data_IF_880405398885
#
_entry.id   IF_880405398885
#
_cell.length_a   1.000
_cell.length_b   1.000
_cell.length_c   1.000
_cell.angle_alpha   90.00
_cell.angle_beta   90.00
_cell.angle_gamma   90.00
#
_symmetry.space_group_name_H-M   'P 1'
#
loop_
_entity.id
_entity.type
_entity.pdbx_description
1 polymer ?
#
# COMPACT_ATOMS: atom_id res chain seq x y z
N UNK A 1 17.05 4.26 -26.11
CA UNK A 1 17.31 3.95 -24.72
C UNK A 1 18.38 3.61 -23.92
N UNK A 2 19.30 2.77 -24.68
CA UNK A 2 20.16 2.22 -23.74
C UNK A 2 21.53 2.73 -24.05
N UNK A 3 21.73 3.62 -25.11
CA UNK A 3 22.82 4.61 -25.25
C UNK A 3 22.79 5.76 -24.29
N UNK A 4 21.82 6.49 -23.79
CA UNK A 4 21.14 7.65 -23.03
C UNK A 4 21.62 7.29 -21.56
N UNK A 5 20.89 5.77 -21.09
CA UNK A 5 21.56 5.41 -19.55
C UNK A 5 22.97 5.34 -19.48
N UNK A 6 23.37 4.47 -19.98
CA UNK A 6 24.78 4.58 -20.31
C UNK A 6 25.39 5.92 -20.32
N UNK A 7 25.13 6.84 -21.05
CA UNK A 7 26.43 8.38 -20.91
C UNK A 7 25.83 9.04 -19.46
N UNK A 8 24.28 8.78 -18.86
CA UNK A 8 23.62 9.01 -17.98
C UNK A 8 24.83 8.65 -16.50
N UNK A 9 24.75 7.12 -16.60
CA UNK A 9 25.47 6.59 -15.33
C UNK A 9 27.10 7.36 -15.51
N UNK A 10 27.59 6.78 -16.71
CA UNK A 10 29.40 6.93 -16.82
C UNK A 10 29.32 8.70 -16.49
N UNK A 11 28.30 10.06 -16.87
CA UNK A 11 29.02 11.43 -16.57
C UNK A 11 28.43 11.56 -15.39
N UNK A 12 27.21 10.82 -14.65
CA UNK A 12 27.31 10.61 -12.92
C UNK A 12 28.57 10.34 -12.19
N UNK A 13 29.21 9.54 -12.27
CA UNK A 13 30.44 8.49 -11.92
C UNK A 13 31.17 9.56 -12.02
N UNK A 14 31.67 10.10 -13.56
CA UNK A 14 32.92 10.86 -13.37
C UNK A 14 32.55 12.55 -12.98
N UNK A 15 31.46 13.17 -13.18
CA UNK A 15 30.50 14.00 -12.48
C UNK A 15 31.53 13.81 -10.32
N UNK A 16 30.77 12.24 -10.02
CA UNK A 16 31.21 12.55 -8.34
C UNK A 16 32.23 12.43 -8.08
N UNK A 17 33.65 12.15 -9.16
CA UNK A 17 35.03 11.94 -8.63
C UNK A 17 35.15 13.61 -8.81
N UNK A 18 34.83 14.30 -9.45
CA UNK A 18 35.39 15.74 -9.37
C UNK A 18 35.15 16.82 -8.57
N UNK A 19 33.75 16.16 -7.71
CA UNK A 19 33.02 17.31 -7.34
C UNK A 19 32.75 15.79 -6.02
N UNK A 20 33.08 15.59 -5.35
CA UNK A 20 32.18 14.72 -4.02
C UNK A 20 31.09 15.56 -3.43
N UNK A 21 29.83 14.84 -3.43
CA UNK A 21 29.19 14.58 -3.47
C UNK A 21 27.97 14.21 -2.49
N UNK A 22 27.66 14.70 -0.90
CA UNK A 22 26.90 13.89 -0.13
C UNK A 22 25.97 13.00 -0.78
N UNK A 23 25.50 12.27 0.45
CA UNK A 23 24.35 11.69 -0.15
C UNK A 23 23.00 11.87 -0.27
N UNK A 24 22.65 12.69 0.80
CA UNK A 24 21.57 13.87 0.50
C UNK A 24 21.68 14.59 -0.70
N UNK A 25 22.74 15.27 -0.89
CA UNK A 25 22.92 15.60 -2.43
C UNK A 25 22.71 15.16 -3.55
N UNK A 26 22.95 13.73 -3.51
CA UNK A 26 23.19 12.83 -4.50
C UNK A 26 21.20 12.62 -4.87
N UNK A 27 21.06 11.69 -3.75
CA UNK A 27 19.20 11.96 -3.13
C UNK A 27 18.27 12.66 -4.06
N UNK A 28 18.74 13.82 -3.07
CA UNK A 28 17.84 14.88 -3.54
C UNK A 28 17.37 15.31 -5.59
N UNK A 29 18.68 15.32 -6.06
CA UNK A 29 18.78 15.26 -7.26
C UNK A 29 18.41 14.12 -7.93
N UNK A 30 18.25 13.13 -7.63
CA UNK A 30 17.78 11.70 -8.18
C UNK A 30 16.34 12.07 -7.63
N UNK A 31 16.12 12.15 -6.70
CA UNK A 31 14.46 12.34 -6.67
C UNK A 31 13.60 13.55 -7.46
N UNK A 32 14.21 14.43 -7.74
CA UNK A 32 13.86 15.68 -8.48
C UNK A 32 14.05 15.45 -9.53
N UNK A 33 14.91 14.60 -10.19
CA UNK A 33 14.60 13.74 -11.66
C UNK A 33 13.54 13.36 -11.77
N UNK A 34 13.49 11.96 -10.71
CA UNK A 34 12.56 11.29 -10.91
C UNK A 34 11.31 11.79 -11.19
N UNK A 35 10.82 12.73 -9.95
CA UNK A 35 9.51 13.37 -9.64
C UNK A 35 9.13 14.45 -10.97
N UNK A 36 10.34 15.07 -11.52
CA UNK A 36 10.42 15.26 -13.36
C UNK A 36 9.53 14.42 -13.89
N UNK A 37 10.43 13.79 -14.16
CA UNK A 37 9.71 12.44 -15.43
C UNK A 37 8.30 11.98 -14.85
N UNK A 38 8.12 12.12 -13.35
CA UNK A 38 6.74 11.32 -13.47
C UNK A 38 5.90 12.46 -13.36
N UNK A 39 5.99 13.74 -13.21
CA UNK A 39 5.17 14.90 -13.66
C UNK A 39 5.26 15.07 -15.07
N UNK A 40 6.23 14.93 -16.03
CA UNK A 40 6.20 14.71 -17.32
C UNK A 40 5.52 14.02 -17.65
N UNK A 41 5.13 12.91 -17.24
CA UNK A 41 4.46 11.79 -17.57
C UNK A 41 2.68 12.44 -17.09
N UNK A 42 3.06 12.26 -16.31
CA UNK A 42 1.23 13.09 -15.47
C UNK A 42 0.89 14.40 -16.55
N UNK A 43 1.60 15.11 -16.52
CA UNK A 43 1.42 15.78 -17.00
C UNK A 43 0.83 16.00 -18.78
N UNK A 44 1.37 14.71 -19.25
CA UNK A 44 1.56 14.43 -20.45
C UNK A 44 0.09 13.52 -20.76
N UNK A 45 -0.42 13.12 -19.60
CA UNK A 45 -1.95 12.35 -19.52
C UNK A 45 -3.45 13.56 -19.48
N UNK A 46 -2.81 14.74 -19.10
CA UNK A 46 -3.21 15.97 -18.73
C UNK A 46 -3.64 16.33 -19.75
N UNK A 47 -2.50 16.72 -20.39
CA UNK A 47 -2.65 17.68 -21.97
C UNK A 47 -2.59 17.13 -23.25
N UNK A 48 -2.67 15.80 -23.48
CA UNK A 48 -2.50 15.23 -24.78
C UNK A 48 -3.70 14.02 -24.62
N UNK A 49 -4.80 14.76 -25.50
CA UNK A 49 -5.61 13.63 -25.53
C UNK A 49 -5.79 12.51 -25.89
N UNK A 50 -6.40 11.53 -25.62
CA UNK A 50 -6.57 9.74 -26.35
C UNK A 50 -7.57 10.37 -27.80
N UNK A 51 -7.94 10.94 -28.30
CA UNK A 51 -8.52 11.51 -29.17
C UNK A 51 -7.86 11.01 -30.80
N UNK A 52 -8.82 10.03 -31.24
CA UNK A 52 -8.26 9.22 -32.68
C UNK A 52 -7.99 10.71 -34.08
N UNK A 53 -7.84 11.53 -33.78
CA UNK A 53 -8.16 12.25 -35.14
C UNK A 53 -6.40 13.04 -34.84
N UNK A 54 -5.73 12.83 -33.90
CA UNK A 54 -3.99 13.06 -33.97
C UNK A 54 -3.20 12.18 -34.28
N UNK A 55 -2.45 12.17 -35.28
CA UNK A 55 -1.62 11.09 -35.84
C UNK A 55 -0.59 10.12 -34.71
N UNK A 56 -1.29 9.28 -34.14
CA UNK A 56 -0.20 8.39 -33.28
C UNK A 56 1.04 9.31 -33.18
N UNK A 57 2.09 9.28 -33.95
CA UNK A 57 3.14 10.42 -34.13
C UNK A 57 3.39 11.38 -33.56
N UNK A 58 2.26 12.35 -34.05
CA UNK A 58 2.49 13.84 -33.41
C UNK A 58 2.11 13.05 -31.52
N UNK A 59 1.32 12.66 -31.16
CA UNK A 59 0.76 12.29 -29.50
C UNK A 59 2.05 11.99 -29.36
N UNK A 60 2.61 10.71 -30.32
CA UNK A 60 4.27 10.32 -29.36
C UNK A 60 5.56 11.48 -29.37
N UNK A 61 5.34 12.53 -30.21
CA UNK A 61 6.38 13.25 -29.83
C UNK A 61 5.88 14.18 -28.80
N UNK A 62 4.71 14.60 -28.24
CA UNK A 62 4.45 15.46 -27.62
C UNK A 62 4.61 14.79 -26.28
N UNK A 63 3.93 13.59 -25.83
CA UNK A 63 4.75 12.83 -25.15
C UNK A 63 6.18 12.56 -24.69
N UNK A 64 6.79 12.37 -25.36
CA UNK A 64 8.39 12.59 -25.53
C UNK A 64 8.72 13.90 -25.28
N UNK A 65 8.18 15.14 -25.59
CA UNK A 65 8.96 16.38 -25.18
C UNK A 65 8.34 16.47 -23.96
N UNK A 66 7.12 16.32 -22.99
CA UNK A 66 6.78 16.84 -21.72
C UNK A 66 7.67 15.46 -21.23
N UNK A 67 7.77 13.98 -21.25
CA UNK A 67 8.99 13.62 -20.42
C UNK A 67 10.03 14.42 -20.52
N UNK A 68 10.25 14.48 -21.51
CA UNK A 68 12.13 14.89 -21.63
C UNK A 68 11.93 16.53 -20.75
N UNK A 69 11.18 16.94 -21.16
CA UNK A 69 11.01 18.75 -20.32
C UNK A 69 10.77 18.31 -18.66
N UNK A 70 9.98 17.45 -18.62
CA UNK A 70 10.03 17.06 -16.72
C UNK A 70 11.63 16.30 -16.37
N UNK A 71 11.95 15.57 -16.83
CA UNK A 71 13.54 15.26 -16.77
C UNK A 71 14.45 16.71 -16.38
N UNK A 72 14.63 17.09 -17.34
CA UNK A 72 15.32 18.55 -17.83
C UNK A 72 15.14 19.18 -16.51
N UNK A 73 13.77 19.58 -16.38
CA UNK A 73 12.90 20.58 -15.02
C UNK A 73 13.67 20.01 -13.50
N UNK A 74 13.46 18.73 -13.80
CA UNK A 74 13.32 18.06 -12.46
C UNK A 74 15.59 17.66 -12.21
N UNK A 75 16.11 17.66 -13.49
CA UNK A 75 17.79 17.72 -13.10
C UNK A 75 17.93 19.03 -12.99
N UNK A 76 17.18 20.10 -13.50
CA UNK A 76 18.05 21.78 -13.23
C UNK A 76 17.55 22.11 -11.47
N UNK A 77 16.16 21.80 -11.06
CA UNK A 77 15.80 21.33 -9.61
C UNK A 77 16.47 20.82 -8.55
N UNK A 78 16.79 19.66 -9.01
CA UNK A 78 18.02 18.97 -8.36
C UNK A 78 19.65 19.55 -8.36
N UNK A 79 19.53 20.08 -9.19
CA UNK A 79 21.45 21.09 -9.27
C UNK A 79 21.02 22.45 -8.32
N UNK A 80 19.79 22.83 -8.33
CA UNK A 80 19.70 23.64 -7.06
C UNK A 80 20.17 23.24 -5.48
N UNK A 81 19.08 22.03 -5.08
CA UNK A 81 19.10 21.36 -4.29
C UNK A 81 20.75 21.01 -3.56
N UNK A 82 21.67 20.79 -4.70
CA UNK A 82 22.78 20.35 -4.94
C UNK A 82 23.61 21.97 -3.65
N UNK A 83 23.28 22.91 -3.61
CA UNK A 83 23.56 23.83 -2.84
C UNK A 83 22.92 24.28 -1.79
N UNK A 84 21.87 23.17 -1.35
CA UNK A 84 21.46 23.42 -0.32
C UNK A 84 22.21 22.53 0.67
N UNK A 85 22.85 21.50 0.28
CA UNK A 85 23.23 20.64 0.86
C UNK A 85 22.36 19.31 2.52
N UNK A 86 20.87 19.00 1.55
CA UNK A 86 20.13 18.89 2.16
C UNK A 86 20.63 17.23 2.64
N UNK A 87 20.30 16.80 4.29
CA UNK A 87 20.41 15.55 4.23
C UNK A 87 19.56 14.82 3.94
N UNK A 88 20.01 13.27 3.89
CA UNK A 88 19.16 12.10 2.87
C UNK A 88 17.94 12.11 3.72
N UNK A 89 17.61 12.10 4.82
CA UNK A 89 16.31 11.99 5.40
C UNK A 89 15.11 13.28 5.39
N UNK A 90 15.86 14.18 5.21
CA UNK A 90 15.11 15.13 4.66
C UNK A 90 14.26 15.20 3.20
N UNK A 91 14.85 14.51 2.59
CA UNK A 91 14.77 14.44 1.29
C UNK A 91 13.98 13.17 0.65
N UNK A 92 14.28 11.91 1.78
CA UNK A 92 13.37 10.54 2.00
C UNK A 92 11.86 11.71 2.04
N UNK A 93 12.05 12.05 3.32
CA UNK A 93 10.62 12.79 4.00
C UNK A 93 9.60 13.39 3.20
N UNK A 94 10.56 14.42 2.21
CA UNK A 94 9.81 14.86 1.24
C UNK A 94 9.02 14.35 -0.38
N UNK A 95 9.93 13.11 -0.72
CA UNK A 95 9.75 11.72 -1.39
C UNK A 95 8.66 10.84 -0.78
N UNK A 96 8.00 10.23 0.44
CA UNK A 96 7.67 9.92 1.18
C UNK A 96 5.94 10.75 1.04
N UNK A 97 5.95 11.94 1.46
CA UNK A 97 5.28 13.14 1.29
C UNK A 97 4.33 13.21 0.05
N UNK A 98 4.98 13.20 -0.75
CA UNK A 98 4.70 13.73 -2.41
C UNK A 98 4.24 11.94 -2.89
N UNK A 99 4.76 10.93 -2.57
CA UNK A 99 4.29 9.81 -2.62
C UNK A 99 2.92 9.12 -1.99
N UNK A 100 2.97 9.57 -0.84
CA UNK A 100 1.56 8.99 -0.15
C UNK A 100 0.42 10.24 -0.94
N UNK A 101 0.54 11.31 -1.07
CA UNK A 101 0.05 12.60 -1.35
C UNK A 101 -0.56 12.30 -2.68
N UNK A 102 0.38 11.55 -3.43
CA UNK A 102 -0.02 11.33 -4.77
C UNK A 102 -1.19 10.07 -4.65
N UNK A 103 -0.99 9.19 -3.81
CA UNK A 103 -2.06 8.04 -3.79
C UNK A 103 -3.07 8.17 -3.47
N UNK A 104 -3.19 9.01 -2.44
CA UNK A 104 -4.25 9.52 -1.75
C UNK A 104 -4.95 10.12 -2.86
N UNK A 105 -4.42 11.29 -3.22
CA UNK A 105 -5.61 11.78 -4.67
C UNK A 105 -5.84 10.91 -5.80
N UNK A 106 -5.24 9.65 -6.17
CA UNK A 106 -5.34 8.57 -6.99
C UNK A 106 -6.75 8.27 -6.28
N UNK A 107 -6.84 7.69 -4.97
CA UNK A 107 -7.56 6.76 -4.04
C UNK A 107 -8.86 7.94 -4.79
N UNK A 108 -8.80 8.93 -3.74
CA UNK A 108 -9.98 9.67 -3.93
C UNK A 108 -10.39 10.12 -5.47
N UNK A 109 -9.79 10.32 -6.15
CA UNK A 109 -10.33 10.35 -7.87
C UNK A 109 -10.73 8.79 -8.56
N UNK A 110 -10.51 8.03 -7.95
CA UNK A 110 -11.23 6.43 -8.22
C UNK A 110 -12.26 6.04 -7.73
N UNK A 111 -12.52 6.49 -6.84
CA UNK A 111 -13.63 6.68 -5.73
C UNK A 111 -14.84 7.12 -6.22
N UNK A 112 -14.52 8.83 -6.99
CA UNK A 112 -15.61 9.61 -7.21
C UNK A 112 -15.96 9.27 -9.04
N UNK A 113 -14.56 8.62 -9.71
CA UNK A 113 -14.91 8.33 -10.93
C UNK A 113 -14.99 6.61 -11.16
N UNK A 114 -15.99 6.19 -10.14
CA UNK A 114 -16.69 4.76 -10.48
C UNK A 114 -17.13 4.15 -11.98
N UNK A 115 -16.11 2.70 -11.94
CA UNK A 115 -16.39 2.03 -13.47
C UNK A 115 -17.72 2.39 -13.89
N UNK A 116 -18.30 2.87 -15.16
CA UNK A 116 -19.61 2.62 -15.20
C UNK A 116 -20.23 1.47 -15.95
N UNK A 117 -19.21 0.65 -15.93
CA UNK A 117 -19.66 -1.01 -16.21
C UNK A 117 -20.00 -1.50 -15.04
N UNK A 118 -20.09 -1.40 -13.73
CA UNK A 118 -20.32 -1.79 -12.87
C UNK A 118 -21.63 -1.71 -12.03
N UNK A 119 -22.26 -0.69 -13.35
CA UNK A 119 -23.47 -0.24 -13.29
C UNK A 119 -24.70 -1.05 -13.96
N UNK A 120 -24.05 -1.70 -15.13
CA UNK A 120 -24.87 -2.64 -16.00
C UNK A 120 -24.49 -3.85 -16.42
N UNK A 121 -25.16 -4.78 -16.76
CA UNK A 121 -24.86 -6.12 -17.23
C UNK A 121 -24.97 -6.23 -19.13
N UNK A 122 -26.09 -5.03 -19.55
CA UNK A 122 -25.61 -5.41 -20.74
C UNK A 122 -25.24 -4.32 -21.75
N UNK A 123 -23.80 -4.65 -22.37
CA UNK A 123 -22.81 -3.88 -22.57
C UNK A 123 -23.38 -4.28 -24.39
N UNK A 124 -23.50 -3.06 -25.07
CA UNK A 124 -23.52 -3.00 -26.73
C UNK A 124 -22.33 -2.26 -26.98
N UNK A 125 -22.51 -2.39 -28.37
CA UNK A 125 -20.88 -1.53 -29.23
C UNK A 125 -20.62 0.34 -29.19
N UNK A 126 -22.70 0.95 -28.93
CA UNK A 126 -22.11 1.93 -28.86
C UNK A 126 -22.06 2.32 -27.28
N UNK A 127 -22.16 1.21 -26.31
CA UNK A 127 -21.39 1.73 -24.91
C UNK A 127 -19.89 1.66 -24.87
N UNK A 128 -19.00 0.72 -25.89
CA UNK A 128 -17.41 0.89 -25.46
C UNK A 128 -17.03 2.55 -26.24
N UNK A 129 -17.73 2.84 -27.23
CA UNK A 129 -17.10 4.54 -27.35
C UNK A 129 -17.04 5.07 -26.10
N UNK A 130 -18.62 5.28 -25.55
CA UNK A 130 -18.95 6.12 -24.40
C UNK A 130 -17.99 5.43 -23.42
N UNK A 131 -17.29 4.14 -22.75
CA UNK A 131 -16.07 3.58 -22.03
C UNK A 131 -15.15 3.81 -22.65
N UNK A 132 -14.71 4.24 -23.72
CA UNK A 132 -13.18 4.98 -24.04
C UNK A 132 -13.24 6.42 -23.35
N UNK A 133 -14.09 7.02 -24.06
CA UNK A 133 -14.09 8.85 -23.52
C UNK A 133 -14.45 8.70 -22.04
N UNK A 134 -14.81 7.97 -21.27
CA UNK A 134 -14.82 8.29 -20.25
C UNK A 134 -13.38 7.62 -19.34
N UNK A 135 -12.96 6.55 -19.89
CA UNK A 135 -11.07 6.41 -19.56
C UNK A 135 -10.57 7.45 -19.64
N UNK A 136 -10.35 8.01 -20.72
CA UNK A 136 -9.42 9.13 -21.22
C UNK A 136 -9.89 10.25 -20.66
N UNK A 137 -11.07 10.65 -20.10
CA UNK A 137 -11.61 11.92 -18.95
C UNK A 137 -11.19 11.43 -17.78
N UNK A 138 -10.68 10.16 -16.90
CA UNK A 138 -10.48 9.27 -16.01
C UNK A 138 -9.36 9.09 -15.67
N UNK A 139 -8.17 8.68 -16.79
CA UNK A 139 -6.69 9.22 -16.45
C UNK A 139 -5.87 10.88 -16.79
N UNK A 140 -6.94 11.88 -17.32
CA UNK A 140 -7.13 13.06 -17.33
C UNK A 140 -6.98 13.71 -16.10
N UNK A 141 -7.71 13.24 -15.57
CA UNK A 141 -8.28 13.74 -14.16
C UNK A 141 -7.40 13.24 -12.98
N UNK A 142 -7.31 11.63 -13.57
CA UNK A 142 -6.41 10.72 -12.10
C UNK A 142 -4.80 11.41 -12.09
N UNK A 143 -4.74 11.80 -13.26
CA UNK A 143 -3.14 12.24 -13.15
C UNK A 143 -3.02 13.95 -13.20
N UNK A 144 -4.17 14.82 -13.30
CA UNK A 144 -3.85 15.79 -12.78
C UNK A 144 -4.15 15.82 -11.48
N UNK A 145 -5.05 15.12 -10.53
CA UNK A 145 -4.90 15.18 -9.08
C UNK A 145 -4.23 14.54 -8.74
N UNK A 146 -3.54 13.52 -9.06
CA UNK A 146 -1.97 12.87 -8.60
C UNK A 146 -0.82 13.99 -8.54
N UNK A 147 -0.57 14.59 -9.49
CA UNK A 147 0.19 15.86 -9.36
C UNK A 147 0.08 16.97 -8.36
N UNK A 148 -1.28 17.57 -8.27
CA UNK A 148 -1.74 18.22 -7.14
C UNK A 148 -1.23 17.18 -5.70
N UNK A 149 -1.87 15.87 -5.58
CA UNK A 149 -1.52 15.47 -4.21
C UNK A 149 -0.23 15.09 -4.05
N UNK A 150 0.83 14.98 -5.31
CA UNK A 150 2.06 14.93 -5.00
C UNK A 150 2.85 15.82 -4.15
N UNK A 151 2.58 17.46 -5.34
CA UNK A 151 3.09 18.95 -4.71
C UNK A 151 2.26 19.22 -3.08
N UNK A 152 1.13 18.73 -2.91
CA UNK A 152 0.72 19.29 -1.51
C UNK A 152 1.42 18.15 -0.32
N UNK A 153 1.14 16.94 -0.88
CA UNK A 153 2.66 16.29 0.21
C UNK A 153 3.79 16.35 0.51
N UNK A 154 4.35 16.26 -0.76
CA UNK A 154 5.90 16.51 0.04
C UNK A 154 5.77 18.14 0.16
N UNK A 155 5.06 19.40 0.02
CA UNK A 155 4.97 20.28 0.34
C UNK A 155 4.92 20.64 2.25
N UNK A 156 3.82 19.92 2.60
CA UNK A 156 3.08 19.21 3.57
C UNK A 156 4.50 19.02 4.56
N UNK A 157 5.47 17.20 3.55
CA UNK A 157 6.37 16.88 4.54
C UNK A 157 7.60 17.58 4.74
N UNK A 158 7.93 18.73 3.46
CA UNK A 158 8.76 19.50 3.90
C UNK A 158 8.68 21.01 4.91
N UNK A 159 6.90 21.69 5.32
CA UNK A 159 6.59 22.12 6.56
C UNK A 159 7.06 21.44 7.58
N UNK A 160 6.71 20.06 7.91
CA UNK A 160 7.01 19.39 8.84
C UNK A 160 8.39 18.79 9.34
N UNK A 161 8.79 18.65 8.43
CA UNK A 161 10.11 18.16 8.27
C UNK A 161 11.16 18.43 9.84
N UNK A 162 11.17 19.50 9.87
CA UNK A 162 11.84 19.97 10.89
C UNK A 162 10.77 19.66 12.76
N UNK A 163 9.75 19.24 12.56
CA UNK A 163 8.97 19.13 13.96
C UNK A 163 9.12 17.36 13.99
N UNK A 164 8.76 16.96 13.07
CA UNK A 164 8.40 15.33 12.76
C UNK A 164 9.53 14.64 12.20
N UNK A 165 10.09 14.01 12.80
CA UNK A 165 11.42 13.07 12.52
C UNK A 165 10.96 11.14 12.99
N UNK A 166 10.03 10.52 12.07
CA UNK A 166 9.34 9.35 12.73
C UNK A 166 10.82 8.92 12.76
N UNK A 167 10.75 7.90 14.13
CA UNK A 167 12.08 6.80 14.30
C UNK A 167 11.69 5.49 13.70
N UNK A 168 12.62 4.94 13.08
CA UNK A 168 12.36 3.38 12.53
C UNK A 168 11.00 2.28 13.05
N UNK A 169 11.42 2.54 14.17
CA UNK A 169 9.66 1.82 15.09
C UNK A 169 8.69 2.38 14.36
N UNK A 170 8.42 3.83 14.19
CA UNK A 170 7.09 4.23 13.74
C UNK A 170 7.01 4.43 12.39
N UNK A 171 7.82 3.95 11.48
CA UNK A 171 7.89 3.71 9.98
C UNK A 171 7.43 2.05 10.07
N UNK A 172 7.98 1.29 11.24
CA UNK A 172 7.38 -0.14 10.55
C UNK A 172 6.06 -0.27 11.21
N UNK A 173 5.83 0.64 12.13
CA UNK A 173 4.31 0.75 12.77
C UNK A 173 3.30 1.54 11.70
N UNK A 174 3.73 2.28 10.74
CA UNK A 174 3.22 3.08 9.69
C UNK A 174 2.84 1.43 8.62
N UNK A 175 3.92 1.07 8.37
CA UNK A 175 3.93 0.10 7.28
C UNK A 175 2.87 -1.04 7.69
N UNK A 176 2.70 -1.60 8.86
CA UNK A 176 1.85 -2.81 9.44
C UNK A 176 0.28 -1.82 9.72
N UNK A 177 0.43 -0.94 9.65
CA UNK A 177 -0.96 -0.85 9.84
C UNK A 177 -1.44 -0.03 8.39
N UNK A 178 -0.80 0.31 7.61
CA UNK A 178 -0.93 0.60 6.22
C UNK A 178 -1.26 -1.14 5.40
N UNK A 179 -1.05 -1.88 6.18
CA UNK A 179 -1.23 -3.53 5.68
C UNK A 179 -2.49 -3.88 6.15
N UNK A 180 -2.71 -3.54 7.55
CA UNK A 180 -4.14 -3.43 8.03
C UNK A 180 -5.19 -2.58 7.42
N UNK A 181 -5.07 -1.59 6.73
CA UNK A 181 -5.71 -0.28 5.91
C UNK A 181 -6.29 -0.81 4.47
N UNK A 182 -5.06 -1.64 4.07
CA UNK A 182 -4.98 -2.14 2.98
C UNK A 182 -5.80 -3.43 2.61
N UNK A 183 -6.07 -4.13 3.40
CA UNK A 183 -7.49 -5.53 4.06
C UNK A 183 -8.33 -5.00 4.28
N UNK A 184 -8.56 -3.80 4.99
CA UNK A 184 -10.17 -2.82 5.39
C UNK A 184 -10.17 -2.27 3.97
N UNK A 185 -9.39 -1.95 3.38
CA UNK A 185 -9.84 -1.33 1.96
C UNK A 185 -10.48 -2.25 1.11
N UNK A 186 -10.18 -3.60 1.38
CA UNK A 186 -10.43 -4.62 0.26
C UNK A 186 -11.62 -4.89 0.90
N UNK A 187 -11.99 -5.09 2.39
CA UNK A 187 -12.91 -6.28 2.78
C UNK A 187 -14.36 -4.83 3.08
N UNK A 188 -14.08 -3.91 3.51
CA UNK A 188 -15.29 -3.03 3.41
C UNK A 188 -16.53 -3.00 2.35
N UNK A 189 -15.58 -2.48 1.19
CA UNK A 189 -16.82 -1.96 -0.04
C UNK A 189 -17.00 -3.53 -0.23
N UNK A 190 -16.73 -4.75 0.09
CA UNK A 190 -17.55 -5.81 -0.12
C UNK A 190 -18.43 -6.26 0.44
N UNK A 191 -18.20 -6.13 1.95
CA UNK A 191 -19.04 -6.16 3.38
C UNK A 191 -20.30 -5.17 3.09
N UNK A 192 -20.12 -4.02 2.72
CA UNK A 192 -21.41 -3.15 2.69
C UNK A 192 -21.83 -3.38 1.30
N UNK A 193 -21.16 -3.42 -0.11
CA UNK A 193 -22.08 -3.41 -1.52
C UNK A 193 -22.13 -4.68 -2.07
N UNK A 194 -21.17 -5.85 -1.40
CA UNK A 194 -21.18 -7.41 -2.20
C UNK A 194 -20.68 -7.01 -3.64
N UNK A 195 -19.93 -5.90 -4.36
CA UNK A 195 -19.35 -5.78 -5.25
C UNK A 195 -17.46 -5.76 -4.35
N UNK A 196 -16.55 -6.04 -5.56
CA UNK A 196 -15.55 -6.52 -5.43
C UNK A 196 -14.52 -5.04 -4.84
N UNK A 197 -13.42 -4.80 -4.57
CA UNK A 197 -12.95 -3.87 -4.31
C UNK A 197 -12.80 -3.09 -4.92
N UNK A 198 -13.27 -1.74 -4.97
CA UNK A 198 -12.64 -0.29 -5.68
C UNK A 198 -11.45 -0.56 -5.64
N UNK A 199 -10.50 0.00 -6.60
CA UNK A 199 -8.50 0.64 -6.80
C UNK A 199 -8.72 1.70 -5.85
N UNK A 200 -9.69 2.72 -5.33
CA UNK A 200 -9.55 3.54 -4.80
C UNK A 200 -9.69 3.12 -3.56
N UNK A 201 -10.91 2.32 -2.73
CA UNK A 201 -10.62 2.26 -1.25
C UNK A 201 -9.73 1.42 -0.93
N UNK A 202 -9.20 0.25 -1.61
CA UNK A 202 -7.59 -0.19 -1.50
C UNK A 202 -6.40 0.44 -1.34
N UNK A 203 -6.51 1.90 -2.12
CA UNK A 203 -5.53 2.66 -1.88
C UNK A 203 -5.84 4.05 -0.76
N UNK A 204 -6.49 4.03 -0.52
CA UNK A 204 -7.53 4.90 0.24
C UNK A 204 -6.68 4.51 1.83
N UNK A 205 -7.34 2.88 2.01
CA UNK A 205 -7.07 2.19 3.15
C UNK A 205 -6.15 1.84 3.35
N UNK A 206 -4.75 2.11 2.68
CA UNK A 206 -2.92 1.47 2.61
C UNK A 206 -2.87 3.00 3.32
N UNK A 207 -2.86 3.93 2.28
CA UNK A 207 -2.73 5.09 2.92
C UNK A 207 -2.97 6.17 3.54
N UNK A 208 -4.30 6.08 4.23
CA UNK A 208 -4.64 5.98 5.60
C UNK A 208 -4.26 5.19 6.77
N UNK A 209 -3.94 4.21 6.61
CA UNK A 209 -3.66 3.12 7.66
C UNK A 209 -2.38 3.22 7.99
N UNK A 210 -1.70 3.61 6.93
CA UNK A 210 -0.18 4.00 7.07
C UNK A 210 -0.03 5.58 7.73
N UNK A 211 -0.78 6.29 7.42
CA UNK A 211 -0.60 7.61 8.18
C UNK A 211 -1.03 7.94 9.32
N UNK A 212 -2.31 6.86 9.78
CA UNK A 212 -3.05 6.98 10.95
C UNK A 212 -2.16 6.32 11.58
N UNK A 213 -1.49 5.25 11.64
CA UNK A 213 -0.64 4.66 12.44
C UNK A 213 0.93 5.26 12.54
N UNK A 214 1.24 6.16 11.78
CA UNK A 214 2.31 6.83 12.03
C UNK A 214 2.11 8.41 12.79
N UNK A 215 0.99 8.41 12.44
CA UNK A 215 0.06 9.84 13.88
C UNK A 215 -0.43 9.14 15.13
N UNK A 216 -0.90 7.71 15.38
CA UNK A 216 -0.63 6.89 16.43
C UNK A 216 0.95 6.67 17.03
N UNK A 217 2.23 6.04 16.51
CA UNK A 217 3.22 5.84 17.18
C UNK A 217 4.17 7.12 17.21
N UNK A 218 3.75 8.41 16.52
CA UNK A 218 4.18 9.74 16.89
C UNK A 218 3.51 10.21 18.37
N UNK A 219 2.35 9.80 18.47
CA UNK A 219 1.76 10.13 20.00
C UNK A 219 1.83 8.90 21.15
N UNK A 220 2.03 8.30 21.03
CA UNK A 220 2.68 7.13 21.76
C UNK A 220 3.59 6.28 21.42
N UNK A 221 4.69 5.82 22.29
CA UNK A 221 5.85 5.36 21.94
C UNK A 221 5.22 3.85 21.49
N UNK A 222 5.78 3.66 20.53
CA UNK A 222 5.25 2.00 19.67
C UNK A 222 6.95 1.67 19.61
N UNK A 223 6.89 0.15 19.99
CA UNK A 223 8.36 -0.66 19.97
C UNK A 223 8.33 -1.63 18.51
N UNK A 224 8.93 -1.98 18.06
CA UNK A 224 9.40 -3.11 17.21
C UNK A 224 8.26 -4.30 16.88
N UNK A 225 8.07 -4.85 18.79
CA UNK A 225 7.40 -5.96 19.18
C UNK A 225 5.77 -5.85 18.92
N UNK A 226 5.59 -4.89 19.37
CA UNK A 226 4.44 -4.16 19.16
C UNK A 226 3.87 -4.20 17.83
N UNK A 227 4.42 -3.54 16.64
CA UNK A 227 4.45 -3.48 15.21
C UNK A 227 4.35 -5.34 15.09
N UNK A 228 5.16 -6.65 15.46
CA UNK A 228 5.60 -7.62 14.94
C UNK A 228 4.04 -8.07 15.70
N UNK A 229 3.32 -7.80 16.62
CA UNK A 229 2.24 -8.54 17.30
C UNK A 229 0.30 -7.93 16.25
N UNK A 230 0.96 -6.67 16.40
CA UNK A 230 -0.26 -6.07 15.74
C UNK A 230 -0.88 -7.06 14.30
N UNK A 231 0.51 -6.96 13.43
CA UNK A 231 0.78 -7.85 12.43
C UNK A 231 0.18 -9.43 12.51
N UNK A 232 0.70 -10.07 13.47
CA UNK A 232 0.13 -11.53 13.75
C UNK A 232 -0.70 -11.32 14.19
N UNK A 233 -1.58 -10.60 15.25
CA UNK A 233 -2.97 -10.57 15.31
C UNK A 233 -3.57 -10.10 14.55
N UNK A 234 -3.43 -9.10 13.47
CA UNK A 234 -4.44 -9.04 12.50
C UNK A 234 -4.31 -10.20 11.82
N UNK A 235 -3.08 -10.68 11.12
CA UNK A 235 -3.44 -12.47 10.60
C UNK A 235 -4.39 -13.35 11.15
N UNK A 236 -4.02 -13.27 12.32
CA UNK A 236 -4.94 -14.40 13.26
C UNK A 236 -6.68 -13.79 13.11
N UNK A 237 -6.92 -12.72 13.54
CA UNK A 237 -8.02 -12.01 13.73
C UNK A 237 -8.98 -12.74 11.54
N UNK A 238 -8.25 -12.34 10.56
CA UNK A 238 -8.60 -13.33 9.59
C UNK A 238 -8.73 -14.13 9.12
N UNK A 239 -8.05 -15.01 9.98
CA UNK A 239 -8.14 -16.60 9.79
C UNK A 239 -9.46 -16.99 10.59
N UNK A 240 -9.45 -16.77 11.87
CA UNK A 240 -10.65 -17.10 12.55
C UNK A 240 -11.61 -15.91 11.89
N UNK A 241 -11.83 -15.11 11.23
CA UNK A 241 -13.19 -14.73 10.82
C UNK A 241 -13.67 -15.58 9.64
N UNK A 242 -12.36 -16.11 8.39
CA UNK A 242 -12.94 -16.95 7.71
C UNK A 242 -13.32 -18.21 8.06
N UNK A 243 -12.29 -18.36 9.06
CA UNK A 243 -13.24 -20.11 9.80
C UNK A 243 -14.54 -20.12 10.51
N UNK A 244 -14.81 -18.42 10.93
CA UNK A 244 -16.40 -18.40 11.38
C UNK A 244 -17.28 -18.28 10.47
N UNK A 245 -16.78 -17.59 9.22
CA UNK A 245 -17.72 -17.47 8.20
C UNK A 245 -17.79 -18.87 7.48
N UNK A 246 -16.89 -19.75 7.28
CA UNK A 246 -16.57 -21.08 6.71
C UNK A 246 -17.86 -21.80 7.65
N UNK A 247 -17.16 -22.18 8.80
CA UNK A 247 -18.18 -22.79 9.55
C UNK A 247 -19.70 -22.30 9.58
N UNK A 248 -20.24 -21.38 9.47
CA UNK A 248 -21.40 -20.72 9.80
C UNK A 248 -22.06 -20.73 8.06
N UNK A 249 -21.46 -21.34 6.99
CA UNK A 249 -22.05 -21.83 5.70
C UNK A 249 -22.16 -20.28 5.01
N UNK A 250 -21.33 -19.34 5.21
CA UNK A 250 -21.56 -17.83 4.76
C UNK A 250 -20.38 -17.51 3.39
N UNK A 251 -20.03 -18.78 3.04
CA UNK A 251 -19.26 -18.88 1.51
C UNK A 251 -19.92 -19.00 0.79
N UNK A 252 -21.28 -18.34 0.15
CA UNK A 252 -22.29 -18.49 -0.50
C UNK A 252 -22.59 -17.00 -1.67
N UNK A 253 -21.89 -15.89 -0.14
CA UNK A 253 -21.95 -14.55 -0.56
C UNK A 253 -20.64 -14.43 -0.07
N UNK A 254 -19.80 -13.39 -0.92
CA UNK A 254 -18.60 -12.55 -0.41
C UNK A 254 -18.66 -11.56 0.55
N UNK A 255 -20.01 -10.71 0.57
CA UNK A 255 -20.73 -9.83 1.37
C UNK A 255 -20.33 -10.64 3.09
N UNK A 256 -21.50 -11.34 3.08
CA UNK A 256 -21.37 -12.16 4.27
C UNK A 256 -19.96 -12.39 4.78
N UNK A 257 -19.41 -13.38 4.22
CA UNK A 257 -17.72 -13.56 4.80
C UNK A 257 -17.05 -12.57 5.09
N UNK A 258 -16.87 -11.31 4.44
CA UNK A 258 -16.14 -9.79 4.86
C UNK A 258 -16.97 -8.96 5.89
N UNK A 259 -18.62 -9.16 6.03
CA UNK A 259 -18.75 -8.76 7.25
C UNK A 259 -18.34 -9.23 8.18
N UNK A 260 -18.12 -10.33 8.80
CA UNK A 260 -17.75 -11.40 9.88
C UNK A 260 -15.40 -11.21 9.33
N UNK A 261 -15.13 -11.41 8.47
CA UNK A 261 -13.48 -11.29 8.62
C UNK A 261 -13.17 -9.73 8.72
N UNK A 262 -13.35 -8.57 8.07
CA UNK A 262 -13.48 -7.41 8.64
C UNK A 262 -13.13 -7.18 9.86
N UNK A 263 -14.26 -7.14 10.56
CA UNK A 263 -14.44 -6.89 12.29
C UNK A 263 -13.11 -7.49 12.98
N UNK A 264 -12.77 -8.79 12.71
CA UNK A 264 -11.80 -9.76 13.75
C UNK A 264 -10.61 -9.86 12.70
N UNK A 265 -10.53 -9.35 11.63
CA UNK A 265 -8.92 -8.83 11.26
C UNK A 265 -8.56 -7.49 12.10
N UNK A 266 -9.33 -6.52 11.97
CA UNK A 266 -9.72 -5.54 12.73
C UNK A 266 -9.18 -5.49 14.12
N UNK A 267 -10.09 -6.53 15.11
CA UNK A 267 -9.95 -6.96 16.43
C UNK A 267 -8.47 -7.40 16.68
N UNK A 268 -8.69 -8.09 15.94
CA UNK A 268 -6.79 -8.89 15.85
C UNK A 268 -5.58 -7.61 15.80
N UNK A 269 -5.81 -6.54 15.10
CA UNK A 269 -4.52 -6.17 14.96
C UNK A 269 -4.51 -4.61 16.05
N UNK A 270 -5.91 -4.36 16.58
CA UNK A 270 -5.48 -3.81 17.83
C UNK A 270 -5.66 -4.38 18.94
N UNK A 271 -5.67 -5.60 19.09
CA UNK A 271 -5.49 -6.47 20.39
C UNK A 271 -3.73 -6.52 20.53
N UNK A 272 -3.43 -6.73 19.25
CA UNK A 272 -1.67 -7.13 18.68
C UNK A 272 -1.59 -5.96 19.53
N UNK A 273 -1.52 -4.59 18.99
CA UNK A 273 -0.79 -3.36 19.25
C UNK A 273 -1.39 -3.43 21.08
N UNK A 274 -2.62 -3.92 21.67
CA UNK A 274 -2.35 -3.55 23.31
C UNK A 274 -1.92 -4.90 23.58
N UNK A 275 -1.90 -5.78 23.25
CA UNK A 275 -0.79 -6.83 24.00
C UNK A 275 0.36 -6.97 23.88
N UNK A 276 1.06 -6.50 22.62
CA UNK A 276 2.55 -5.80 22.36
C UNK A 276 2.90 -4.46 23.44
N UNK A 277 2.15 -3.68 24.38
CA UNK A 277 2.38 -2.99 24.92
C UNK A 277 2.90 -3.56 26.54
N UNK A 278 4.47 -3.19 26.61
CA UNK A 278 5.35 -3.61 27.59
C UNK A 278 6.02 -5.14 27.58
N UNK A 279 5.37 -6.17 25.93
CA UNK A 279 6.03 -7.33 25.74
C UNK A 279 7.32 -7.22 25.07
N UNK A 280 8.54 -7.58 25.60
CA UNK A 280 9.63 -7.58 24.45
C UNK A 280 9.66 -9.20 24.03
N UNK A 281 10.02 -9.30 22.19
CA UNK A 281 9.75 -10.78 21.93
C UNK A 281 11.31 -10.86 21.15
N UNK A 282 11.75 -11.50 21.73
CA UNK A 282 13.18 -11.75 20.88
C UNK A 282 13.06 -12.87 19.50
N UNK A 283 14.27 -13.05 19.10
CA UNK A 283 13.92 -13.39 17.71
C UNK A 283 13.37 -15.17 17.17
N UNK A 284 13.43 -15.34 18.82
CA UNK A 284 13.22 -17.13 19.13
C UNK A 284 11.77 -17.18 19.54
N UNK A 285 11.19 -15.85 20.04
CA UNK A 285 9.97 -15.71 20.70
C UNK A 285 9.46 -16.25 18.81
N UNK A 286 9.61 -14.57 17.98
CA UNK A 286 8.90 -14.98 16.76
C UNK A 286 9.00 -16.07 15.87
N UNK A 287 10.36 -16.96 15.87
CA UNK A 287 10.47 -18.09 15.17
C UNK A 287 9.46 -19.03 15.92
N UNK A 288 9.02 -19.06 16.98
CA UNK A 288 7.96 -19.80 18.39
C UNK A 288 6.64 -19.80 17.66
N UNK A 289 6.57 -18.40 17.62
CA UNK A 289 4.72 -18.24 17.28
C UNK A 289 4.72 -18.23 15.27
N UNK A 290 5.78 -18.31 14.63
CA UNK A 290 5.93 -18.58 13.10
C UNK A 290 5.93 -19.93 12.86
N UNK A 291 6.49 -21.05 14.10
CA UNK A 291 6.18 -22.53 13.79
C UNK A 291 4.92 -23.16 14.29
N UNK A 292 4.87 -22.49 15.30
CA UNK A 292 3.39 -22.84 15.88
C UNK A 292 2.10 -22.65 15.27
N UNK A 293 1.95 -21.44 14.30
CA UNK A 293 1.27 -21.41 13.45
C UNK A 293 1.43 -22.23 12.48
N UNK A 294 2.54 -22.34 11.58
CA UNK A 294 2.70 -23.48 10.66
C UNK A 294 2.06 -24.53 10.85
N UNK A 295 2.37 -25.21 12.55
CA UNK A 295 1.76 -26.78 12.88
C UNK A 295 0.52 -26.69 13.56
N UNK A 296 -0.20 -25.69 13.93
CA UNK A 296 -1.49 -25.87 13.99
C UNK A 296 -1.67 -25.63 12.56
N UNK A 297 -1.76 -24.91 11.25
CA UNK A 297 -2.58 -25.11 10.20
C UNK A 297 -2.26 -26.18 9.56
N UNK A 298 -1.34 -26.83 9.51
CA UNK A 298 -0.86 -28.37 9.11
C UNK A 298 -1.87 -29.38 10.25
N UNK A 299 -2.05 -28.93 11.10
CA UNK A 299 -2.85 -29.69 12.53
C UNK A 299 -4.41 -30.04 12.20
N UNK A 300 -4.59 -28.03 11.87
CA UNK A 300 -5.87 -28.12 11.44
C UNK A 300 -6.37 -28.65 9.82
N UNK A 301 -5.42 -28.16 9.03
CA UNK A 301 -6.04 -29.35 7.35
C UNK A 301 -6.00 -30.35 7.40
N UNK A 302 -5.25 -31.62 8.60
CA UNK A 302 -5.11 -32.46 8.73
C UNK A 302 -6.81 -33.09 9.04
N UNK A 303 -7.15 -32.34 10.04
CA UNK A 303 -8.08 -33.06 10.98
C UNK A 303 -9.77 -32.27 9.82
N UNK A 304 -9.07 -30.98 9.01
CA UNK A 304 -10.32 -31.05 8.07
C UNK A 304 -10.85 -32.00 7.02
N UNK A 305 -9.24 -32.61 6.70
CA UNK A 305 -9.10 -33.93 5.28
C UNK A 305 -10.02 -34.84 6.25
N UNK A 306 -10.08 -35.16 7.67
CA UNK A 306 -10.79 -36.39 8.32
C UNK A 306 -11.91 -36.26 8.89
N UNK A 307 -12.00 -35.13 9.09
CA UNK A 307 -13.81 -33.86 9.15
C UNK A 307 -14.44 -34.68 7.81
N UNK A 308 -13.64 -34.11 6.47
CA UNK A 308 -14.30 -34.50 5.08
C UNK A 308 -14.78 -36.03 5.01
N UNK A 309 -14.05 -37.19 4.93
CA UNK A 309 -13.88 -38.61 5.64
C UNK A 309 -15.50 -38.61 6.00
N UNK A 310 -15.16 -38.27 7.34
CA UNK A 310 -16.70 -38.37 8.37
C UNK A 310 -17.93 -37.73 7.47
N UNK A 311 -18.13 -37.36 6.50
CA UNK A 311 -19.25 -36.76 5.66
C UNK A 311 -19.66 -35.14 6.18
N UNK A 312 -18.59 -35.18 6.86
CA UNK A 312 -18.51 -33.19 7.79
C UNK A 312 -19.09 -32.72 6.30
N UNK A 313 -19.56 -31.84 6.08
CA UNK A 313 -19.25 -30.85 4.91
C UNK A 313 -18.23 -30.34 5.09
N UNK A 314 -17.84 -29.52 3.61
CA UNK A 314 -16.13 -29.34 3.33
C UNK A 314 -15.86 -27.52 4.15
N UNK A 315 -17.47 -26.99 3.73
CA UNK A 315 -17.29 -25.55 4.23
C UNK A 315 -16.80 -25.88 5.90
N UNK A 316 -17.67 -26.80 6.51
CA UNK A 316 -17.58 -26.48 7.88
C UNK A 316 -15.92 -27.28 8.19
N UNK A 317 -15.20 -28.19 7.82
CA UNK A 317 -14.21 -28.66 8.09
C UNK A 317 -12.92 -27.69 7.57
N UNK A 318 -12.84 -27.18 6.69
CA UNK A 318 -12.67 -26.12 6.41
C UNK A 318 -12.21 -25.04 7.07
N UNK A 319 -13.78 -24.30 7.39
CA UNK A 319 -13.63 -23.56 8.97
C UNK A 319 -13.12 -23.61 10.04
N UNK A 320 -13.35 -25.19 10.36
CA UNK A 320 -12.69 -25.41 11.70
C UNK A 320 -11.00 -25.66 11.50
N UNK A 321 -10.66 -25.83 10.84
CA UNK A 321 -9.15 -25.95 10.03
C UNK A 321 -9.02 -24.77 10.61
N UNK A 322 -9.62 -23.55 9.66
CA UNK A 322 -8.64 -22.31 9.69
C UNK A 322 -8.76 -21.28 11.39
N UNK A 323 -10.23 -22.06 11.70
CA UNK A 323 -10.36 -21.41 13.49
C UNK A 323 -9.10 -22.15 14.31
N UNK A 324 -8.70 -23.51 14.15
CA UNK A 324 -7.86 -24.15 14.72
C UNK A 324 -6.36 -23.48 14.06
N UNK A 325 -6.10 -23.02 12.97
CA UNK A 325 -4.79 -22.53 12.66
C UNK A 325 -4.86 -21.04 13.54
N UNK A 326 -5.45 -20.41 13.59
CA UNK A 326 -5.70 -19.15 14.67
C UNK A 326 -5.57 -19.23 15.71
N UNK A 327 -6.48 -20.22 16.45
CA UNK A 327 -6.27 -20.36 17.69
C UNK A 327 -4.57 -21.06 18.19
N UNK A 328 -3.92 -21.83 17.42
CA UNK A 328 -2.81 -22.32 17.77
C UNK A 328 -1.72 -21.38 17.30
N UNK A 329 -1.95 -20.23 16.24
CA UNK A 329 -1.24 -18.86 16.43
C UNK A 329 -1.32 -18.22 17.51
N UNK A 330 -2.37 -17.94 17.78
CA UNK A 330 -2.77 -16.98 19.35
C UNK A 330 -1.70 -17.92 20.58
N UNK A 331 -2.22 -18.83 20.52
CA UNK A 331 -1.39 -20.06 21.55
C UNK A 331 -0.04 -19.82 21.47
N UNK A 332 0.25 -19.78 20.27
CA UNK A 332 2.23 -19.59 20.36
C UNK A 332 2.49 -18.49 20.68
N UNK A 333 1.94 -17.05 20.49
CA UNK A 333 1.90 -16.02 20.49
C UNK A 333 2.33 -15.88 21.98
N UNK A 334 0.97 -16.10 22.76
CA UNK A 334 0.90 -16.17 24.13
C UNK A 334 2.07 -16.83 24.96
N UNK A 335 2.11 -18.03 24.42
CA UNK A 335 3.57 -18.97 25.12
C UNK A 335 4.75 -18.11 25.22
N UNK A 336 5.08 -17.17 23.56
CA UNK A 336 6.02 -16.67 23.15
C UNK A 336 6.58 -15.31 24.21
N UNK A 337 5.49 -14.90 24.94
CA UNK A 337 5.30 -13.76 25.88
C UNK A 337 5.26 -13.71 27.64
N UNK A 338 5.02 -15.26 27.75
CA UNK A 338 5.30 -16.03 29.27
C UNK A 338 6.51 -16.67 29.60
N UNK A 339 7.19 -17.32 28.48
CA UNK A 339 8.77 -18.09 28.59
C UNK A 339 9.99 -17.45 27.65
N UNK A 340 10.54 -16.93 28.73
CA UNK A 340 11.82 -16.16 28.23
C UNK A 340 12.67 -18.27 27.82
N UNK A 341 13.01 -17.61 26.28
CA UNK A 341 13.94 -18.82 25.69
C UNK A 341 15.11 -18.75 25.04
#
# INVERSE_FOLDING_TARGET
>A
AVGGAGIGAGGSVMYSRLHPVTQGQGLAYASATGWGLLGGMLMGNVLVPDSSEASWQKRDRMLAALRTAGVLGGAKLGSLALKADPQWRDVMEVNAGGYFGSQLAIGISDLLNADPRNSRSDWDDSDWDAYADWEDKRWRITSGVALLGAGAGAGLAYTLQNEWQPGPEEIVFSAVSGLQGLALGVEIPVAINGEGPFSGSVRLGSHLGAIAGLAYAHKYPVTYDQSALAGWGSGFGHLLGLGVASTAGLFGSEEDVYRVVAPLGAAGFVSGVWVGDGVTLNRDDQSLMGVGTGLGTWNAMAMAGIMADLEVSGDIAFGLGLTGSALAGLGSAYAATQVDI
#
